data_IF_616045843387
#
_entry.id   IF_616045843387
#
_cell.length_a   1.000
_cell.length_b   1.000
_cell.length_c   1.000
_cell.angle_alpha   90.00
_cell.angle_beta   90.00
_cell.angle_gamma   90.00
#
_symmetry.space_group_name_H-M   'P 1'
#
loop_
_entity.id
_entity.type
_entity.pdbx_description
1 polymer ?
#
# COMPACT_ATOMS: atom_id res chain seq x y z
N UNK A 1 30.07 16.89 -31.51
CA UNK A 1 28.29 17.32 -31.57
C UNK A 1 27.88 16.66 -30.46
N UNK A 2 27.47 17.66 -29.39
CA UNK A 2 26.52 17.29 -28.43
C UNK A 2 25.23 17.72 -28.26
N UNK A 3 24.69 16.75 -28.21
CA UNK A 3 22.99 16.14 -28.25
C UNK A 3 22.51 15.37 -27.21
N UNK A 4 22.24 15.27 -26.13
CA UNK A 4 22.33 14.50 -25.26
C UNK A 4 21.46 14.90 -23.84
N UNK A 5 21.30 15.99 -23.69
CA UNK A 5 21.22 16.56 -21.93
C UNK A 5 19.78 16.42 -22.35
N UNK A 6 18.99 16.35 -23.35
CA UNK A 6 17.66 17.08 -23.02
C UNK A 6 16.67 16.62 -23.23
N UNK A 7 17.09 15.16 -23.84
CA UNK A 7 16.07 14.11 -23.57
C UNK A 7 15.73 13.31 -22.90
N UNK A 8 16.87 12.91 -22.05
CA UNK A 8 16.85 12.63 -20.24
C UNK A 8 16.33 12.93 -19.51
N UNK A 9 15.71 14.44 -19.70
CA UNK A 9 15.27 15.26 -18.35
C UNK A 9 13.68 15.43 -18.66
N UNK A 10 13.31 14.89 -20.19
CA UNK A 10 12.07 15.12 -20.36
C UNK A 10 11.37 13.94 -20.13
N UNK A 11 11.46 12.54 -20.22
CA UNK A 11 11.27 10.84 -20.08
C UNK A 11 11.26 11.23 -18.31
N UNK A 12 11.98 11.54 -17.19
CA UNK A 12 11.88 11.71 -16.22
C UNK A 12 10.67 12.47 -15.30
N UNK A 13 10.35 13.30 -16.39
CA UNK A 13 8.92 14.03 -15.83
C UNK A 13 7.63 13.38 -15.92
N UNK A 14 7.44 12.91 -17.47
CA UNK A 14 6.72 11.87 -17.82
C UNK A 14 6.22 10.87 -16.95
N UNK A 15 6.60 10.29 -15.83
CA UNK A 15 6.52 9.21 -14.82
C UNK A 15 6.29 9.78 -13.49
N UNK A 16 5.90 11.15 -13.20
CA UNK A 16 6.19 11.13 -11.63
C UNK A 16 4.42 11.53 -11.45
N UNK A 17 4.00 11.59 -10.21
CA UNK A 17 2.58 11.89 -10.00
C UNK A 17 2.89 13.60 -9.18
N UNK A 18 1.68 14.53 -9.52
CA UNK A 18 1.71 15.51 -8.72
C UNK A 18 1.74 15.47 -7.14
N UNK A 19 1.98 16.64 -6.53
CA UNK A 19 1.76 16.55 -5.32
C UNK A 19 0.40 17.22 -4.67
N UNK A 20 -0.03 17.75 -5.70
CA UNK A 20 -1.30 18.17 -5.51
C UNK A 20 -2.71 16.23 -5.22
N UNK A 21 -2.41 15.78 -6.43
CA UNK A 21 -2.62 14.35 -6.56
C UNK A 21 -2.52 13.41 -5.07
N UNK A 22 -1.26 13.68 -4.64
CA UNK A 22 -0.75 13.03 -3.29
C UNK A 22 -1.84 13.50 -2.64
N UNK A 23 -2.04 15.28 -2.21
CA UNK A 23 -2.45 15.81 -1.01
C UNK A 23 -4.24 15.32 -1.23
N UNK A 24 -4.77 15.03 -2.37
CA UNK A 24 -5.96 14.67 -2.29
C UNK A 24 -5.96 13.67 -2.27
N UNK A 25 -5.28 12.85 -2.38
CA UNK A 25 -5.68 11.21 -2.12
C UNK A 25 -5.88 10.85 -0.47
N UNK A 26 -4.97 11.65 0.03
CA UNK A 26 -4.95 12.02 1.61
C UNK A 26 -5.81 12.44 2.34
N UNK A 27 -6.76 13.54 1.78
CA UNK A 27 -7.84 14.41 1.95
C UNK A 27 -8.88 13.48 1.71
N UNK A 28 -8.89 12.64 0.90
CA UNK A 28 -10.08 11.52 0.83
C UNK A 28 -10.40 10.28 1.64
N UNK A 29 -8.46 9.95 1.84
CA UNK A 29 -8.44 8.91 2.74
C UNK A 29 -8.99 9.35 4.55
N UNK A 30 -8.82 10.48 4.33
CA UNK A 30 -8.96 11.32 5.47
C UNK A 30 -10.48 11.37 6.04
N UNK A 31 -11.33 12.29 5.08
CA UNK A 31 -13.12 11.81 4.80
C UNK A 31 -13.28 10.53 4.90
N UNK A 32 -12.59 9.74 4.75
CA UNK A 32 -13.24 8.43 4.64
C UNK A 32 -13.19 7.36 6.49
N UNK A 33 -11.86 7.72 6.54
CA UNK A 33 -11.87 7.41 7.83
C UNK A 33 -12.51 8.56 8.94
N UNK A 34 -13.09 9.57 8.77
CA UNK A 34 -13.70 10.14 9.62
C UNK A 34 -15.24 9.60 9.99
N UNK A 35 -15.40 9.01 8.21
CA UNK A 35 -17.16 8.49 8.47
C UNK A 35 -17.28 6.94 9.02
N UNK A 36 -15.56 6.45 9.17
CA UNK A 36 -16.62 4.80 10.03
C UNK A 36 -15.54 5.44 11.40
N UNK A 37 -15.13 6.55 11.67
CA UNK A 37 -14.66 6.95 13.17
C UNK A 37 -13.28 6.29 13.82
N UNK A 38 -12.73 6.78 12.38
CA UNK A 38 -11.09 6.24 12.85
C UNK A 38 -10.42 7.23 12.59
N UNK A 39 -9.85 7.91 13.97
CA UNK A 39 -8.58 8.73 14.08
C UNK A 39 -7.29 8.54 14.27
N UNK A 40 -6.78 8.87 13.46
CA UNK A 40 -4.69 8.56 13.22
C UNK A 40 -4.13 8.82 14.97
N UNK A 41 -3.07 8.37 15.28
CA UNK A 41 -2.17 9.35 15.59
C UNK A 41 -1.87 11.04 15.46
N UNK A 42 -1.51 11.71 16.64
CA UNK A 42 -1.80 13.08 16.45
C UNK A 42 -0.42 13.34 14.96
N UNK A 43 1.25 12.38 14.60
CA UNK A 43 1.69 12.79 13.89
C UNK A 43 1.14 12.08 12.68
N UNK A 44 0.07 11.87 12.41
CA UNK A 44 -0.50 11.51 11.12
C UNK A 44 -1.23 12.89 10.64
N UNK A 45 -1.35 13.72 11.42
CA UNK A 45 -1.93 15.06 11.03
C UNK A 45 -0.86 16.28 10.51
N UNK A 46 0.19 15.38 10.90
CA UNK A 46 1.51 17.09 10.81
C UNK A 46 1.68 17.40 9.62
N UNK A 47 2.12 18.52 9.82
CA UNK A 47 3.10 19.08 8.61
C UNK A 47 4.43 19.01 8.42
N UNK A 48 4.87 19.30 7.15
CA UNK A 48 6.44 19.26 7.47
C UNK A 48 6.89 19.93 8.42
N UNK A 49 6.89 21.27 8.76
CA UNK A 49 7.06 22.05 9.81
C UNK A 49 7.04 21.06 11.44
N UNK A 50 5.90 21.01 11.75
CA UNK A 50 5.61 19.54 13.25
C UNK A 50 6.90 18.68 13.17
N UNK A 51 7.31 18.03 11.82
CA UNK A 51 8.33 16.89 11.80
C UNK A 51 9.64 17.18 11.79
N UNK A 52 9.86 19.01 11.14
CA UNK A 52 11.03 19.45 11.93
C UNK A 52 11.30 19.91 12.99
N UNK A 53 10.28 20.53 13.71
CA UNK A 53 10.29 20.45 15.26
C UNK A 53 10.05 19.61 16.25
N UNK A 54 9.98 18.30 15.59
CA UNK A 54 10.03 16.93 16.52
C UNK A 54 10.88 15.82 15.82
N UNK A 55 12.60 16.17 15.71
CA UNK A 55 13.13 15.42 15.33
C UNK A 55 13.94 13.84 15.76
N UNK A 56 13.49 13.74 17.52
CA UNK A 56 13.85 12.51 17.52
C UNK A 56 11.74 11.60 17.40
N UNK A 57 11.24 12.19 17.45
CA UNK A 57 10.35 11.22 16.84
C UNK A 57 10.40 10.85 15.48
N UNK A 58 10.52 12.35 14.51
CA UNK A 58 10.46 11.82 12.93
C UNK A 58 11.82 10.96 12.57
N UNK A 59 12.53 10.88 13.53
CA UNK A 59 13.59 9.30 13.28
C UNK A 59 13.07 8.54 13.33
N UNK A 60 12.02 8.39 14.56
CA UNK A 60 11.83 6.75 14.84
C UNK A 60 10.62 6.30 14.03
N UNK A 61 9.86 7.63 13.51
CA UNK A 61 8.60 7.26 12.35
C UNK A 61 9.26 6.56 11.09
N UNK A 62 10.17 7.59 10.55
CA UNK A 62 11.03 7.15 9.43
C UNK A 62 11.68 5.67 9.87
N UNK A 63 12.43 5.59 10.62
CA UNK A 63 13.42 4.20 10.76
C UNK A 63 12.42 3.09 11.12
N UNK A 64 10.63 2.81 11.25
CA UNK A 64 10.15 2.32 11.51
C UNK A 64 9.11 2.44 9.98
N UNK A 65 9.40 3.29 9.28
CA UNK A 65 8.64 3.15 7.76
C UNK A 65 6.69 3.44 8.43
N UNK A 66 6.60 4.36 9.47
CA UNK A 66 5.48 4.66 9.74
C UNK A 66 4.90 6.01 9.07
N UNK A 67 4.01 6.33 8.31
CA UNK A 67 3.11 7.49 8.37
C UNK A 67 2.31 7.15 7.27
N UNK A 68 2.18 8.43 5.79
CA UNK A 68 1.21 8.72 4.94
C UNK A 68 2.33 7.61 3.91
N UNK A 69 1.57 7.31 2.71
CA UNK A 69 2.31 6.87 1.58
C UNK A 69 1.21 6.36 0.71
N UNK A 70 1.65 7.17 -0.57
CA UNK A 70 0.75 7.42 -1.74
C UNK A 70 1.61 7.11 -3.11
N UNK A 71 0.99 6.20 -3.75
CA UNK A 71 2.54 5.69 -4.82
C UNK A 71 1.21 4.97 -6.13
N UNK A 72 1.69 5.43 -7.17
CA UNK A 72 1.34 5.11 -8.33
C UNK A 72 1.75 3.65 -9.27
N UNK A 73 3.00 3.26 -8.30
CA UNK A 73 3.74 2.23 -8.21
C UNK A 73 5.00 2.44 -9.82
N UNK A 74 4.71 3.95 -10.12
CA UNK A 74 5.58 4.52 -11.01
C UNK A 74 5.21 3.91 -12.54
N UNK A 75 4.01 3.92 -12.68
CA UNK A 75 2.93 3.64 -13.94
C UNK A 75 2.12 4.93 -14.56
N UNK A 76 2.28 6.13 -13.41
CA UNK A 76 1.58 7.24 -14.11
C UNK A 76 0.23 7.33 -14.46
N UNK A 77 -0.51 6.34 -13.23
CA UNK A 77 -1.91 6.65 -13.38
C UNK A 77 -2.65 5.79 -12.18
N UNK A 78 -2.36 6.67 -11.90
CA UNK A 78 -2.59 6.68 -9.88
C UNK A 78 -4.61 6.10 -10.19
N UNK A 79 -5.13 6.30 -10.45
CA UNK A 79 -6.69 6.07 -10.66
C UNK A 79 -6.91 5.02 -10.89
N UNK A 80 -6.14 4.03 -11.71
CA UNK A 80 -6.31 2.80 -11.96
C UNK A 80 -5.41 1.38 -11.23
N UNK A 81 -4.13 1.83 -11.01
CA UNK A 81 -3.38 1.17 -10.49
C UNK A 81 -2.52 2.01 -9.22
N UNK A 82 -2.29 2.18 -7.90
CA UNK A 82 -2.13 2.53 -6.78
C UNK A 82 -3.15 2.49 -5.86
N UNK A 83 -2.52 2.80 -4.40
CA UNK A 83 -2.84 3.21 -3.31
C UNK A 83 -2.64 4.55 -2.80
N UNK A 84 -3.79 4.67 -1.91
CA UNK A 84 -3.19 5.76 -0.79
C UNK A 84 -3.08 4.64 0.72
N UNK A 85 -1.81 4.41 1.60
CA UNK A 85 -1.98 3.70 3.15
C UNK A 85 -1.46 4.83 3.81
N UNK A 86 -1.36 4.23 5.03
CA UNK A 86 -0.91 4.77 6.55
C UNK A 86 -0.42 3.92 7.83
N UNK A 87 0.66 3.61 7.70
CA UNK A 87 1.26 2.74 8.67
C UNK A 87 1.35 3.58 10.34
N UNK A 88 0.29 2.48 10.93
CA UNK A 88 -0.09 2.88 12.02
C UNK A 88 1.32 2.83 13.12
N UNK A 89 1.48 1.83 13.16
CA UNK A 89 2.81 0.70 14.21
C UNK A 89 3.21 0.08 13.15
N UNK A 90 4.71 -0.61 13.39
CA UNK A 90 5.70 -1.21 12.48
C UNK A 90 6.75 -1.40 13.85
N UNK A 91 7.59 -2.62 13.39
CA UNK A 91 8.60 -2.77 14.16
C UNK A 91 9.84 -2.77 12.98
N UNK A 92 10.97 -3.14 13.41
CA UNK A 92 12.43 -3.03 12.67
C UNK A 92 12.80 -4.75 12.50
N UNK A 93 12.72 -5.53 11.79
CA UNK A 93 12.92 -6.56 11.24
C UNK A 93 14.42 -6.80 11.89
N UNK A 94 15.48 -5.98 11.60
CA UNK A 94 16.78 -6.46 12.09
C UNK A 94 16.76 -6.44 13.71
N UNK A 95 15.81 -5.50 14.56
CA UNK A 95 15.76 -5.50 16.32
C UNK A 95 15.19 -6.48 16.46
N UNK A 96 15.89 -7.37 17.83
CA UNK A 96 14.91 -8.92 18.35
C UNK A 96 14.36 -7.83 18.67
N UNK A 97 14.30 -7.08 19.94
CA UNK A 97 13.65 -6.43 21.09
C UNK A 97 12.67 -5.39 19.99
N UNK A 98 12.37 -5.12 18.86
CA UNK A 98 11.32 -4.66 18.66
C UNK A 98 9.99 -5.02 18.51
N UNK A 99 8.94 -4.25 17.88
CA UNK A 99 7.85 -4.97 17.92
C UNK A 99 7.87 -6.18 16.50
N UNK A 100 6.98 -7.32 17.17
CA UNK A 100 7.26 -8.46 15.78
C UNK A 100 6.22 -8.19 15.13
N UNK A 101 5.30 -6.91 14.49
CA UNK A 101 3.74 -6.61 14.06
C UNK A 101 3.82 -5.32 13.09
N UNK A 102 2.97 -5.31 12.61
CA UNK A 102 2.63 -4.19 11.73
C UNK A 102 1.16 -3.54 12.00
N UNK A 103 0.47 -2.70 11.26
CA UNK A 103 -0.73 -2.21 11.35
C UNK A 103 -0.84 -1.10 10.26
N UNK A 104 -1.78 -1.24 9.27
CA UNK A 104 -1.67 -0.22 8.42
C UNK A 104 -3.45 -0.13 7.59
N UNK A 105 -3.71 1.08 7.36
CA UNK A 105 -5.06 1.55 6.86
C UNK A 105 -4.09 1.69 4.97
N UNK A 106 -5.45 1.15 4.38
CA UNK A 106 -5.27 1.09 3.14
C UNK A 106 -6.67 1.53 2.08
N UNK A 107 -6.09 2.57 1.51
CA UNK A 107 -7.72 3.10 1.12
C UNK A 107 -7.78 2.95 -0.58
N UNK A 108 -8.74 2.07 -1.23
CA UNK A 108 -8.61 2.30 -2.86
C UNK A 108 -9.94 2.66 -3.46
N UNK A 109 -9.81 3.77 -3.90
CA UNK A 109 -11.16 4.24 -4.93
C UNK A 109 -11.11 3.03 -6.12
N UNK A 110 -12.21 3.11 -6.32
CA UNK A 110 -12.91 1.98 -7.47
C UNK A 110 -12.31 2.44 -8.73
N UNK A 111 -11.99 1.14 -8.87
CA UNK A 111 -11.01 1.04 -10.34
C UNK A 111 -9.78 1.13 -10.19
N UNK A 112 -9.31 1.50 -9.05
CA UNK A 112 -7.76 1.56 -8.49
C UNK A 112 -7.74 0.16 -7.90
N UNK A 113 -6.34 -0.75 -8.38
CA UNK A 113 -5.67 -1.78 -8.10
C UNK A 113 -4.70 -1.92 -8.26
N UNK A 114 -4.00 -2.23 -6.53
CA UNK A 114 -2.30 -2.97 -6.29
C UNK A 114 -1.83 -4.12 -7.18
N UNK A 115 -0.68 -3.82 -7.82
CA UNK A 115 -0.40 -5.08 -8.80
C UNK A 115 0.17 -6.14 -8.04
N UNK A 116 0.43 -7.25 -8.96
CA UNK A 116 0.69 -8.53 -8.10
C UNK A 116 1.63 -8.29 -7.22
N UNK A 117 2.00 -8.74 -6.03
CA UNK A 117 2.73 -8.99 -5.37
C UNK A 117 2.98 -9.92 -4.30
N UNK A 118 4.25 -10.44 -3.81
CA UNK A 118 4.17 -11.40 -2.44
C UNK A 118 4.92 -10.68 -1.75
N UNK A 119 5.12 -11.29 -0.17
CA UNK A 119 5.85 -11.33 0.50
C UNK A 119 6.58 -12.83 0.93
N UNK A 120 8.27 -12.38 1.26
CA UNK A 120 8.47 -13.55 1.89
C UNK A 120 8.71 -13.74 3.33
N UNK A 121 8.67 -11.84 3.98
CA UNK A 121 9.47 -12.11 5.58
C UNK A 121 7.93 -12.46 6.24
N UNK A 122 6.63 -11.10 5.37
CA UNK A 122 5.50 -11.26 6.82
C UNK A 122 4.64 -12.10 6.04
N UNK A 123 3.44 -12.40 7.36
CA UNK A 123 2.44 -12.94 6.65
C UNK A 123 1.37 -11.82 7.55
N UNK A 124 0.31 -11.45 6.58
CA UNK A 124 -0.69 -10.52 7.02
C UNK A 124 -2.04 -11.29 6.81
N UNK A 125 -3.07 -10.42 7.83
CA UNK A 125 -4.35 -10.32 7.52
C UNK A 125 -4.61 -9.37 6.79
N UNK A 126 -5.35 -8.90 5.65
CA UNK A 126 -6.36 -8.35 5.07
C UNK A 126 -7.81 -7.84 5.70
N UNK A 127 -8.17 -6.91 5.73
CA UNK A 127 -9.37 -6.61 6.99
C UNK A 127 -10.00 -5.73 5.84
N UNK A 128 -11.60 -5.75 5.63
CA UNK A 128 -12.41 -4.88 5.09
C UNK A 128 -13.16 -4.05 6.11
N UNK A 129 -12.63 -3.05 6.50
CA UNK A 129 -12.73 -1.89 7.20
C UNK A 129 -14.23 -1.08 7.10
N UNK A 130 -14.09 -0.53 5.84
CA UNK A 130 -15.45 0.10 5.56
C UNK A 130 -15.49 0.28 3.78
N UNK A 131 -16.53 1.15 3.93
CA UNK A 131 -16.87 1.33 2.58
C UNK A 131 -17.41 0.02 1.76
N UNK A 132 -17.04 -0.21 0.24
CA UNK A 132 -17.29 -0.94 -0.55
C UNK A 132 -16.37 -2.38 -0.37
N UNK A 133 -17.23 -3.18 -1.57
CA UNK A 133 -16.70 -4.79 -1.27
C UNK A 133 -15.09 -4.53 -1.96
N UNK A 134 -14.53 -5.75 -0.68
CA UNK A 134 -13.06 -5.40 -1.34
C UNK A 134 -12.77 -7.28 -2.13
N UNK A 135 -12.14 -7.05 -3.08
CA UNK A 135 -11.80 -8.10 -4.00
C UNK A 135 -10.53 -8.43 -3.86
N UNK A 136 -10.13 -9.93 -3.48
CA UNK A 136 -8.72 -10.04 -3.61
C UNK A 136 -8.66 -11.58 -4.18
N UNK A 137 -7.53 -11.58 -5.17
CA UNK A 137 -6.96 -12.68 -6.19
C UNK A 137 -5.46 -12.95 -5.95
N UNK A 138 -5.20 -14.16 -5.81
CA UNK A 138 -4.14 -15.03 -5.56
C UNK A 138 -3.85 -15.93 -6.82
N UNK A 139 -2.40 -15.88 -6.83
CA UNK A 139 -1.69 -17.09 -7.27
C UNK A 139 -0.19 -17.46 -7.21
N UNK A 140 0.05 -18.95 -7.26
CA UNK A 140 1.11 -18.91 -7.23
C UNK A 140 2.52 -19.03 -8.19
N UNK A 141 3.35 -19.21 -8.22
CA UNK A 141 4.34 -19.42 -9.46
C UNK A 141 5.53 -19.74 -9.06
N UNK A 142 5.97 -21.15 -9.90
CA UNK A 142 6.93 -21.85 -9.60
C UNK A 142 8.90 -21.30 -9.62
N UNK A 143 9.27 -22.30 -9.64
CA UNK A 143 10.63 -21.79 -9.85
C UNK A 143 11.39 -21.21 -11.07
N UNK A 144 10.22 -21.47 -11.71
CA UNK A 144 10.92 -21.32 -13.14
C UNK A 144 9.78 -20.06 -13.52
N UNK A 145 9.31 -19.42 -13.32
CA UNK A 145 8.15 -18.21 -13.24
C UNK A 145 7.09 -18.16 -13.33
N UNK A 146 6.23 -20.08 -13.81
CA UNK A 146 5.73 -20.41 -14.21
C UNK A 146 4.38 -20.24 -12.99
N UNK A 147 3.23 -19.38 -13.69
CA UNK A 147 2.06 -20.10 -12.70
C UNK A 147 1.01 -21.36 -12.73
N UNK A 148 1.21 -21.34 -11.44
CA UNK A 148 0.34 -22.92 -11.21
C UNK A 148 -1.06 -22.52 -11.48
N UNK A 149 -1.28 -23.62 -11.87
CA UNK A 149 -2.57 -23.99 -11.96
C UNK A 149 -3.99 -24.53 -11.26
N UNK A 150 -3.04 -25.05 -9.98
CA UNK A 150 -3.58 -25.74 -8.97
C UNK A 150 -4.57 -24.68 -8.08
N UNK A 151 -5.44 -25.24 -7.37
CA UNK A 151 -6.25 -24.59 -6.42
C UNK A 151 -5.26 -23.76 -5.27
N UNK A 152 -5.84 -22.78 -4.50
CA UNK A 152 -4.77 -22.23 -3.74
C UNK A 152 -6.26 -22.22 -2.77
N UNK A 153 -5.55 -22.54 -1.30
CA UNK A 153 -6.60 -22.61 -0.09
C UNK A 153 -5.73 -21.14 0.86
N UNK A 154 -6.89 -20.41 1.01
CA UNK A 154 -6.83 -19.32 1.90
C UNK A 154 -7.59 -19.56 3.10
N UNK A 155 -7.49 -18.49 4.23
CA UNK A 155 -8.11 -18.89 5.43
C UNK A 155 -8.65 -17.36 5.77
N UNK A 156 -10.52 -17.22 5.67
CA UNK A 156 -11.29 -16.44 5.67
C UNK A 156 -12.01 -16.37 6.86
N UNK A 157 -11.40 -15.27 8.03
CA UNK A 157 -12.31 -16.02 9.42
C UNK A 157 -12.19 -16.99 10.02
N UNK A 158 -11.16 -17.98 9.84
CA UNK A 158 -11.03 -19.20 10.11
C UNK A 158 -11.53 -19.99 9.24
N UNK A 159 -12.22 -19.62 8.51
CA UNK A 159 -12.58 -20.59 6.86
C UNK A 159 -11.81 -20.92 6.19
N UNK A 160 -11.38 -22.28 5.82
CA UNK A 160 -10.58 -22.32 4.45
C UNK A 160 -11.54 -22.65 3.22
N UNK A 161 -11.21 -21.43 2.38
CA UNK A 161 -11.73 -21.61 0.82
C UNK A 161 -10.59 -21.87 0.29
N UNK A 162 -11.15 -23.18 -0.76
CA UNK A 162 -10.44 -23.14 -2.35
C UNK A 162 -10.89 -21.77 -3.62
N UNK A 163 -9.88 -21.67 -3.72
CA UNK A 163 -9.66 -20.69 -4.96
C UNK A 163 -9.10 -21.04 -6.14
N UNK A 164 -9.37 -20.87 -7.48
CA UNK A 164 -9.08 -21.12 -8.83
C UNK A 164 -8.06 -19.78 -8.75
N UNK A 165 -6.90 -19.81 -9.51
CA UNK A 165 -6.09 -18.86 -9.53
C UNK A 165 -6.77 -18.01 -10.10
N UNK A 166 -6.89 -16.19 -10.05
CA UNK A 166 -7.37 -15.30 -10.45
C UNK A 166 -8.69 -15.09 -9.90
N UNK A 167 -9.18 -16.26 -9.42
CA UNK A 167 -10.63 -15.92 -8.83
C UNK A 167 -10.84 -15.28 -7.87
N UNK A 168 -11.71 -14.10 -7.74
CA UNK A 168 -11.60 -13.07 -6.75
C UNK A 168 -12.53 -13.45 -5.67
N UNK A 169 -12.05 -13.08 -4.71
CA UNK A 169 -12.46 -13.42 -3.37
C UNK A 169 -13.22 -12.30 -2.53
N UNK A 170 -14.18 -11.84 -2.27
CA UNK A 170 -15.19 -11.09 -2.60
C UNK A 170 -15.00 -10.52 -0.50
N UNK A 171 -14.66 -9.39 -0.13
CA UNK A 171 -14.57 -10.00 1.42
C UNK A 171 -16.01 -8.33 1.70
N UNK A 172 -16.67 -8.77 2.17
CA UNK A 172 -17.99 -8.17 3.11
C UNK A 172 -16.91 -7.02 4.08
N UNK A 173 -17.51 -5.95 4.64
CA UNK A 173 -17.32 -5.43 5.61
C UNK A 173 -17.09 -6.41 7.10
N UNK A 174 -16.27 -6.44 7.82
CA UNK A 174 -15.52 -7.05 9.03
C UNK A 174 -14.69 -8.25 8.65
N UNK A 175 -15.06 -8.93 7.10
CA UNK A 175 -14.41 -9.88 6.84
C UNK A 175 -12.68 -9.67 6.77
N UNK A 176 -12.09 -10.73 6.69
CA UNK A 176 -10.83 -10.85 6.47
C UNK A 176 -10.29 -12.17 6.09
N UNK A 177 -9.10 -12.04 5.24
CA UNK A 177 -8.26 -13.09 5.21
C UNK A 177 -6.81 -13.23 5.11
N UNK A 178 -6.09 -14.03 5.56
CA UNK A 178 -4.81 -14.53 5.94
C UNK A 178 -4.53 -15.08 4.73
N UNK A 179 -3.31 -13.89 4.09
CA UNK A 179 -2.18 -13.89 3.21
C UNK A 179 -0.91 -14.30 3.28
N UNK A 180 -0.78 -15.64 3.07
CA UNK A 180 0.51 -16.45 3.15
C UNK A 180 1.90 -16.13 2.74
N UNK A 181 3.07 -16.19 3.09
CA UNK A 181 4.11 -15.41 2.27
C UNK A 181 4.15 -16.67 1.14
N UNK A 182 5.35 -16.30 0.31
CA UNK A 182 4.68 -16.21 -1.43
C UNK A 182 4.19 -16.75 -2.37
N UNK A 183 2.74 -16.22 -1.67
CA UNK A 183 1.67 -16.18 -2.31
C UNK A 183 1.35 -14.89 -3.10
N UNK A 184 1.27 -14.56 -4.75
CA UNK A 184 1.17 -13.50 -5.31
C UNK A 184 -0.49 -12.90 -4.71
N UNK A 185 -0.44 -11.82 -4.55
CA UNK A 185 -1.90 -11.17 -4.61
C UNK A 185 -2.28 -9.91 -5.12
N UNK A 186 -3.24 -9.35 -5.44
CA UNK A 186 -3.48 -8.12 -5.45
C UNK A 186 -4.77 -8.38 -5.25
N UNK A 187 -5.33 -6.97 -4.63
CA UNK A 187 -6.84 -6.39 -4.28
C UNK A 187 -7.41 -5.33 -4.64
N UNK A 188 -8.66 -4.86 -4.92
CA UNK A 188 -9.02 -3.73 -5.63
C UNK A 188 -10.76 -3.53 -5.09
N UNK A 189 -11.57 -2.34 -4.96
CA UNK A 189 -12.62 -2.29 -4.58
C UNK A 189 -13.52 -2.61 -5.65
N UNK A 190 -14.37 -3.45 -5.52
CA UNK A 190 -15.45 -3.94 -6.75
C UNK A 190 -16.27 -2.84 -7.33
N UNK A 191 -16.18 -3.06 -8.47
CA UNK A 191 -16.51 -2.06 -9.22
C UNK A 191 -18.46 -1.89 -9.02
N UNK A 192 -18.58 -0.75 -8.85
CA UNK A 192 -19.85 -0.31 -8.50
C UNK A 192 -20.22 -0.57 -6.83
N UNK A 193 -19.25 -0.68 -5.89
CA UNK A 193 -19.26 -0.64 -4.69
C UNK A 193 -18.73 0.37 -3.66
N UNK A 194 -18.35 1.65 -4.61
CA UNK A 194 -17.77 2.03 -3.84
C UNK A 194 -16.21 1.76 -3.53
N UNK A 195 -15.32 2.98 -2.22
CA UNK A 195 -14.53 3.14 -2.41
C UNK A 195 -14.12 2.24 -0.66
N UNK A 196 -12.81 1.58 -0.58
CA UNK A 196 -12.84 0.78 0.08
C UNK A 196 -11.23 0.88 0.87
N UNK A 197 -12.21 0.89 2.55
CA UNK A 197 -10.90 1.75 2.99
C UNK A 197 -10.54 -0.12 4.18
N UNK A 198 -9.26 -0.64 3.85
CA UNK A 198 -8.96 -1.84 4.17
C UNK A 198 -7.71 -1.57 5.75
N UNK A 199 -8.10 -2.78 6.38
CA UNK A 199 -6.74 -3.06 7.28
C UNK A 199 -5.88 -4.03 7.00
N UNK A 200 -4.63 -3.91 7.61
CA UNK A 200 -3.86 -4.96 7.27
C UNK A 200 -2.67 -5.15 8.68
N UNK A 201 -2.95 -5.81 9.08
CA UNK A 201 -2.80 -6.47 10.33
C UNK A 201 -1.66 -7.39 10.03
N UNK A 202 0.08 -7.55 10.11
CA UNK A 202 0.79 -8.71 9.81
C UNK A 202 2.10 -8.30 10.63
N UNK A 203 3.11 -9.29 10.36
CA UNK A 203 4.63 -9.25 11.11
C UNK A 203 5.19 -8.03 10.37
N UNK A 204 6.22 -7.75 10.73
CA UNK A 204 7.04 -6.50 10.61
C UNK A 204 6.61 -5.94 8.88
N UNK A 205 6.36 -5.06 8.99
CA UNK A 205 6.23 -4.81 7.21
C UNK A 205 7.78 -3.99 6.66
N UNK A 206 8.69 -4.27 6.08
CA UNK A 206 10.05 -3.66 4.84
C UNK A 206 8.92 -2.87 3.71
N UNK A 207 8.89 -2.05 3.85
CA UNK A 207 8.30 -1.76 1.94
C UNK A 207 9.98 -1.66 1.13
N UNK A 208 10.79 -1.86 1.90
CA UNK A 208 12.03 -1.34 0.93
C UNK A 208 12.34 -2.99 0.16
N UNK A 209 12.12 -3.86 1.08
CA UNK A 209 13.03 -5.10 0.92
C UNK A 209 11.97 -6.37 0.99
N UNK A 210 10.84 -6.57 1.30
CA UNK A 210 9.78 -7.11 0.95
C UNK A 210 8.72 -7.35 -0.22
N UNK A 211 8.55 -6.60 -0.89
CA UNK A 211 7.81 -6.46 -1.76
C UNK A 211 8.29 -7.17 -2.95
N UNK A 212 7.89 -8.08 -3.44
CA UNK A 212 8.48 -8.85 -4.68
C UNK A 212 7.13 -9.16 -5.77
N UNK A 213 7.19 -7.85 -6.82
CA UNK A 213 6.20 -7.40 -7.77
C UNK A 213 6.14 -8.79 -9.17
N UNK A 214 5.42 -9.25 -9.52
CA UNK A 214 5.16 -9.87 -10.39
C UNK A 214 5.42 -9.39 -11.86
N UNK A 215 4.95 -8.26 -11.92
CA UNK A 215 5.42 -6.89 -13.40
C UNK A 215 6.34 -6.62 -12.87
N UNK A 216 6.94 -5.73 -13.67
CA UNK A 216 7.96 -4.51 -13.67
C UNK A 216 7.62 -3.31 -13.14
N UNK A 217 6.94 -3.27 -11.85
CA UNK A 217 7.05 -1.84 -11.24
C UNK A 217 7.38 -1.12 -10.46
N UNK A 218 7.73 -0.31 -9.68
CA UNK A 218 8.28 0.64 -8.91
C UNK A 218 7.53 0.82 -7.36
N UNK A 219 7.89 0.26 -6.36
CA UNK A 219 7.01 0.50 -5.44
C UNK A 219 6.81 2.10 -4.68
N UNK A 220 7.29 2.95 -4.59
CA UNK A 220 7.28 4.67 -5.21
C UNK A 220 7.19 4.89 -5.92
N UNK A 221 6.56 5.91 -6.11
CA UNK A 221 5.94 7.45 -7.34
C UNK A 221 7.61 8.30 -7.30
N UNK A 222 7.90 8.59 -8.04
CA UNK A 222 8.34 10.35 -8.29
C UNK A 222 7.14 10.98 -8.18
N UNK A 223 7.37 11.95 -7.56
CA UNK A 223 6.74 13.25 -7.45
C UNK A 223 6.91 14.80 -7.97
N UNK A 224 6.50 15.26 -8.61
CA UNK A 224 6.14 16.52 -9.16
C UNK A 224 5.63 17.45 -8.36
N UNK A 225 6.66 18.54 -7.59
CA UNK A 225 5.85 19.45 -6.39
C UNK A 225 5.45 20.52 -7.35
N UNK A 226 3.79 20.62 -7.42
CA UNK A 226 3.09 21.55 -7.62
C UNK A 226 2.44 22.40 -6.54
N UNK A 227 2.62 22.27 -5.46
CA UNK A 227 2.08 22.66 -4.25
C UNK A 227 2.58 22.28 -2.74
N UNK A 228 2.86 22.61 -2.12
CA UNK A 228 3.33 21.91 -0.81
C UNK A 228 2.38 20.57 -0.11
N UNK A 229 3.53 20.00 0.67
CA UNK A 229 2.50 18.58 1.02
C UNK A 229 1.88 18.99 2.25
N UNK A 230 0.33 18.58 1.75
CA UNK A 230 -0.52 18.62 2.90
C UNK A 230 0.24 17.93 4.60
N UNK A 231 0.48 16.32 4.25
CA UNK A 231 1.38 15.53 5.26
C UNK A 231 2.56 15.29 4.44
N UNK A 232 3.52 15.35 4.64
CA UNK A 232 5.15 14.19 3.98
C UNK A 232 4.51 13.38 3.82
N UNK A 233 5.15 11.88 3.28
CA UNK A 233 4.92 10.74 2.82
C UNK A 233 5.95 10.36 4.32
N UNK A 234 6.06 9.07 4.39
CA UNK A 234 7.15 8.59 5.19
C UNK A 234 8.27 8.48 5.34
N UNK A 235 8.69 8.57 3.76
CA UNK A 235 10.27 8.75 3.71
C UNK A 235 10.73 9.38 2.78
N UNK A 236 10.24 10.88 3.21
CA UNK A 236 10.29 12.01 2.87
C UNK A 236 10.41 12.99 4.37
N UNK A 237 10.63 12.11 5.37
CA UNK A 237 10.83 13.33 6.75
C UNK A 237 11.96 12.60 6.97
#
# INVERSE_FOLDING_TARGET
LRLGGSEMCIRDRSNSMKRSEINNAIETAKKMMDTYNWTLPKWGYWSKEDYNNNPEMTKYLKDHQMGWDVTDFGKDNFNSQGITLFCIRNGIQSKFDDKPYAEKLLFMQEGQEIPFHSHKIKLEDIINRGGGDLAIEFLEIDNNNKQLSKKITVLVDGEKIELDPHEPLILKKGQSVTVERNIFHRFYSVKGSGMVMAGEVSQVNDDNNDNYFLEQVGRFSQIQEDEPPLHPLWNEV
#
